data_IF_718270290298
#
_entry.id   IF_718270290298
#
_cell.length_a   1.000
_cell.length_b   1.000
_cell.length_c   1.000
_cell.angle_alpha   90.00
_cell.angle_beta   90.00
_cell.angle_gamma   90.00
#
_symmetry.space_group_name_H-M   'P 1'
#
loop_
_entity.id
_entity.type
_entity.pdbx_description
1 polymer ?
#
# COMPACT_ATOMS: atom_id res chain seq x y z
N UNK A 1 16.20 -12.04 -23.31
CA UNK A 1 16.07 -12.81 -22.06
C UNK A 1 15.57 -11.65 -21.17
N UNK A 2 14.28 -11.92 -19.98
CA UNK A 2 14.17 -11.67 -19.19
C UNK A 2 14.70 -9.78 -18.95
N UNK A 3 15.97 -10.08 -18.71
CA UNK A 3 17.03 -9.16 -18.32
C UNK A 3 17.14 -7.73 -18.97
N UNK A 4 17.26 -8.86 -20.51
CA UNK A 4 17.76 -7.60 -21.43
C UNK A 4 16.69 -6.52 -21.32
N UNK A 5 15.00 -6.80 -21.50
CA UNK A 5 13.73 -5.99 -21.84
C UNK A 5 13.48 -5.13 -20.25
N UNK A 6 14.13 -5.48 -19.49
CA UNK A 6 14.00 -5.05 -18.06
C UNK A 6 14.61 -3.65 -17.57
N UNK A 7 15.79 -3.81 -17.99
CA UNK A 7 17.11 -2.68 -17.75
C UNK A 7 17.77 -2.30 -18.58
N UNK A 8 17.43 -2.65 -20.08
CA UNK A 8 17.67 -1.65 -21.12
C UNK A 8 18.59 -1.15 -21.36
N UNK A 9 18.55 -0.20 -20.15
CA UNK A 9 19.58 1.46 -20.50
C UNK A 9 20.15 2.09 -18.95
N UNK A 10 19.84 1.15 -17.92
CA UNK A 10 20.56 1.62 -16.36
C UNK A 10 21.57 1.20 -16.04
N UNK A 11 22.72 2.47 -15.78
CA UNK A 11 24.31 1.95 -15.45
C UNK A 11 24.56 0.93 -14.06
N UNK A 12 23.43 0.75 -13.31
CA UNK A 12 23.51 0.00 -12.17
C UNK A 12 23.06 -0.94 -12.47
N UNK A 13 22.48 -1.54 -13.58
CA UNK A 13 21.83 -2.64 -13.95
C UNK A 13 22.63 -4.25 -13.85
N UNK A 14 23.81 -3.88 -14.09
CA UNK A 14 24.75 -5.39 -13.92
C UNK A 14 24.89 -5.14 -12.29
N UNK A 15 24.42 -4.49 -10.98
CA UNK A 15 24.29 -5.12 -10.29
C UNK A 15 23.44 -6.19 -9.73
N UNK A 16 22.57 -5.95 -10.38
CA UNK A 16 21.23 -6.83 -9.67
C UNK A 16 20.59 -8.02 -11.11
N UNK A 17 20.63 -9.12 -10.53
CA UNK A 17 20.18 -10.47 -10.85
C UNK A 17 18.83 -10.78 -11.25
N UNK A 18 17.91 -10.15 -12.06
CA UNK A 18 16.39 -10.90 -12.05
C UNK A 18 16.15 -12.05 -11.96
N UNK A 19 15.59 -12.17 -11.08
CA UNK A 19 14.92 -13.65 -10.65
C UNK A 19 13.63 -14.14 -11.63
N UNK A 20 12.72 -13.52 -10.82
CA UNK A 20 11.56 -13.37 -11.12
C UNK A 20 10.66 -12.20 -11.31
N UNK A 21 9.52 -12.08 -11.97
CA UNK A 21 8.38 -11.22 -12.00
C UNK A 21 7.25 -11.54 -10.91
N UNK A 22 7.00 -10.71 -9.71
CA UNK A 22 6.42 -11.28 -8.47
C UNK A 22 5.08 -10.55 -8.60
N UNK A 23 4.98 -9.43 -9.07
CA UNK A 23 4.02 -8.34 -9.00
C UNK A 23 4.08 -7.54 -10.79
N UNK A 24 2.77 -7.05 -11.35
CA UNK A 24 2.21 -6.30 -12.05
C UNK A 24 0.87 -5.49 -11.61
N UNK A 25 1.25 -4.21 -11.42
CA UNK A 25 0.28 -3.33 -11.60
C UNK A 25 0.09 -2.11 -11.89
N UNK A 26 -0.92 -1.49 -11.77
CA UNK A 26 -1.07 -0.13 -13.12
C UNK A 26 0.10 0.94 -12.86
N UNK A 27 1.08 0.56 -12.17
CA UNK A 27 2.41 1.66 -12.55
C UNK A 27 3.45 1.15 -12.83
N UNK A 28 3.96 -0.12 -13.17
CA UNK A 28 5.00 -1.30 -13.81
C UNK A 28 4.70 -2.12 -13.33
N UNK A 29 5.82 -2.64 -12.98
CA UNK A 29 6.30 -4.71 -12.87
C UNK A 29 7.28 -4.49 -11.59
N UNK A 30 7.38 -5.49 -10.81
CA UNK A 30 8.07 -5.87 -9.32
C UNK A 30 8.33 -7.01 -9.84
N UNK A 31 9.94 -6.96 -9.72
CA UNK A 31 10.64 -8.39 -10.31
C UNK A 31 11.31 -8.68 -8.94
N UNK A 32 11.66 -10.12 -8.28
CA UNK A 32 12.38 -10.31 -7.27
C UNK A 32 14.02 -10.36 -8.18
N UNK A 33 14.82 -9.69 -7.54
CA UNK A 33 16.84 -9.87 -8.08
C UNK A 33 17.45 -10.57 -6.93
N UNK A 34 18.29 -10.76 -7.05
CA UNK A 34 19.43 -10.98 -6.18
C UNK A 34 21.15 -9.74 -6.86
N UNK A 35 20.44 -9.13 -5.35
CA UNK A 35 22.07 -8.24 -5.10
C UNK A 35 22.93 -9.23 -5.27
N UNK A 36 24.05 -8.89 -6.51
CA UNK A 36 25.39 -9.40 -6.40
C UNK A 36 26.42 -8.94 -5.42
N UNK A 37 26.75 -7.66 -5.21
CA UNK A 37 27.33 -7.48 -4.25
C UNK A 37 27.06 -7.70 -2.48
N UNK A 38 25.91 -7.93 -2.40
CA UNK A 38 25.25 -8.13 -1.08
C UNK A 38 24.79 -9.40 -0.47
N UNK A 39 24.77 -10.06 -2.26
CA UNK A 39 24.31 -11.59 -1.81
C UNK A 39 22.96 -11.86 -1.53
N UNK A 40 22.16 -10.63 -1.12
CA UNK A 40 20.92 -10.91 -0.95
C UNK A 40 20.31 -10.67 -1.80
N UNK A 41 18.64 -10.82 -1.54
CA UNK A 41 17.25 -11.12 -2.14
C UNK A 41 16.83 -9.55 -2.22
N UNK A 42 16.24 -8.70 -3.22
CA UNK A 42 15.56 -7.72 -3.27
C UNK A 42 14.29 -7.78 -4.17
N UNK A 43 13.58 -6.60 -3.92
CA UNK A 43 12.34 -6.69 -4.88
C UNK A 43 12.64 -5.27 -5.66
N UNK A 44 12.58 -5.20 -6.85
CA UNK A 44 12.98 -4.13 -7.90
C UNK A 44 11.57 -3.56 -8.61
N UNK A 45 10.69 -2.43 -8.00
CA UNK A 45 10.17 -1.70 -8.93
C UNK A 45 10.05 -1.08 -10.26
N UNK A 46 10.03 -1.22 -11.39
CA UNK A 46 9.97 -1.06 -12.59
C UNK A 46 8.91 0.26 -12.44
N UNK A 47 8.73 1.35 -12.77
CA UNK A 47 7.48 2.23 -12.50
C UNK A 47 8.34 3.22 -14.15
N UNK A 48 7.14 2.78 -15.27
CA UNK A 48 7.22 3.15 -16.68
C UNK A 48 6.58 5.07 -16.73
N UNK A 49 7.36 5.26 -18.01
CA UNK A 49 6.67 6.54 -18.02
C UNK A 49 6.16 7.35 -17.21
N UNK A 50 6.79 7.76 -16.12
CA UNK A 50 7.31 8.38 -15.04
C UNK A 50 6.34 9.93 -15.15
N UNK A 51 6.40 10.82 -16.17
CA UNK A 51 6.31 12.21 -16.64
C UNK A 51 5.23 12.26 -17.52
N UNK A 52 4.31 11.05 -17.88
CA UNK A 52 3.37 11.21 -18.78
C UNK A 52 1.99 11.75 -17.96
N UNK A 53 1.91 11.30 -16.74
CA UNK A 53 0.53 12.44 -16.27
C UNK A 53 1.29 12.99 -14.60
N UNK A 54 0.96 14.19 -14.40
CA UNK A 54 1.36 15.00 -13.58
C UNK A 54 0.60 14.35 -11.82
N UNK A 55 -0.03 13.68 -11.93
CA UNK A 55 -1.02 13.09 -11.00
C UNK A 55 0.08 11.61 -10.46
N UNK A 56 0.43 11.17 -11.01
CA UNK A 56 1.24 9.98 -11.18
C UNK A 56 2.77 10.07 -10.80
N UNK A 57 3.25 11.26 -11.56
CA UNK A 57 4.58 12.00 -11.16
C UNK A 57 4.29 12.23 -9.36
N UNK A 58 3.31 12.91 -8.93
CA UNK A 58 3.45 13.30 -7.49
C UNK A 58 2.86 11.91 -6.72
N UNK A 59 2.55 10.98 -6.98
CA UNK A 59 2.13 9.82 -6.74
C UNK A 59 3.52 9.31 -5.94
N UNK A 60 3.95 9.59 -7.06
CA UNK A 60 5.91 8.48 -7.20
C UNK A 60 6.63 8.82 -6.28
N UNK A 61 6.70 10.15 -6.60
CA UNK A 61 7.49 11.38 -5.53
C UNK A 61 6.89 10.99 -4.15
N UNK A 62 5.51 11.40 -3.86
CA UNK A 62 5.17 11.16 -2.16
C UNK A 62 5.60 10.07 -1.71
N UNK A 63 5.80 8.60 -2.52
CA UNK A 63 6.05 7.47 -2.12
C UNK A 63 7.24 7.64 -1.63
N UNK A 64 8.16 7.90 -2.76
CA UNK A 64 9.46 7.70 -2.71
C UNK A 64 9.46 9.10 -1.00
N UNK A 65 9.48 9.79 -1.19
CA UNK A 65 9.52 10.52 -0.08
C UNK A 65 9.40 9.95 1.26
N UNK A 66 7.91 9.66 1.51
CA UNK A 66 7.49 9.32 2.83
C UNK A 66 8.45 7.96 3.24
N UNK A 67 8.05 7.12 2.04
CA UNK A 67 9.64 6.01 2.51
C UNK A 67 10.69 6.06 3.19
N UNK A 68 11.17 7.54 2.61
CA UNK A 68 12.76 7.36 2.89
C UNK A 68 12.94 8.25 4.15
N UNK A 69 11.39 8.76 4.84
CA UNK A 69 11.29 9.40 5.89
C UNK A 69 10.72 8.24 7.17
N UNK A 70 9.96 7.62 6.89
CA UNK A 70 9.09 6.65 7.81
C UNK A 70 10.50 5.31 7.96
N UNK A 71 11.10 4.89 8.95
CA UNK A 71 11.79 3.98 9.29
C UNK A 71 11.25 3.15 10.06
N UNK A 72 10.77 1.99 9.98
CA UNK A 72 9.93 1.54 11.05
C UNK A 72 10.21 -0.38 10.44
N UNK A 73 10.34 -1.12 11.79
CA UNK A 73 10.42 -2.59 11.16
C UNK A 73 9.15 -2.80 10.36
N UNK A 74 7.86 -2.96 10.55
CA UNK A 74 6.67 -2.75 10.10
C UNK A 74 6.20 -2.58 8.79
N UNK A 75 7.20 -1.25 8.27
CA UNK A 75 6.73 -0.64 6.93
C UNK A 75 8.32 -0.88 6.22
N UNK A 76 7.75 -0.98 4.79
CA UNK A 76 8.90 -1.66 3.49
C UNK A 76 9.50 -0.26 3.40
N UNK A 77 10.94 -0.60 3.35
CA UNK A 77 12.19 -0.18 3.20
C UNK A 77 12.91 0.10 2.01
N UNK A 78 13.30 1.19 0.87
CA UNK A 78 13.97 1.39 0.10
C UNK A 78 15.25 1.11 0.12
N UNK A 79 16.10 0.40 -0.18
CA UNK A 79 17.23 -0.45 -0.01
C UNK A 79 18.19 0.90 -1.24
N UNK A 80 17.25 0.91 -2.14
CA UNK A 80 18.23 1.88 -3.26
C UNK A 80 17.53 2.32 -4.32
N UNK A 81 17.39 3.43 -4.84
CA UNK A 81 16.71 3.85 -6.25
C UNK A 81 18.30 4.38 -7.32
N UNK A 82 17.89 3.43 -8.55
CA UNK A 82 18.56 3.78 -9.50
C UNK A 82 18.54 4.70 -10.56
N UNK A 83 19.26 5.49 -10.56
CA UNK A 83 19.59 6.68 -11.06
C UNK A 83 19.13 7.02 -12.77
N UNK A 84 18.84 7.52 -13.17
CA UNK A 84 18.81 7.02 -15.24
C UNK A 84 19.99 7.87 -15.20
N UNK A 85 21.07 7.56 -16.62
CA UNK A 85 22.05 7.64 -16.96
C UNK A 85 22.22 9.13 -17.23
N UNK A 86 21.30 9.76 -17.62
CA UNK A 86 20.98 11.17 -17.98
C UNK A 86 20.02 11.68 -17.74
N UNK A 87 19.34 13.39 -17.74
CA UNK A 87 18.22 13.57 -17.74
C UNK A 87 17.69 13.75 -18.67
N UNK A 88 17.73 13.32 -20.14
CA UNK A 88 17.32 12.87 -21.16
C UNK A 88 16.49 11.71 -21.16
N UNK A 89 17.13 10.70 -20.55
CA UNK A 89 16.73 9.51 -20.58
C UNK A 89 16.09 9.28 -19.47
N UNK A 90 15.39 10.34 -18.60
CA UNK A 90 14.96 9.94 -17.32
C UNK A 90 13.39 9.73 -17.73
N UNK A 91 12.84 8.40 -18.02
CA UNK A 91 11.48 8.13 -18.56
C UNK A 91 10.86 7.11 -17.42
N UNK A 92 11.62 6.37 -17.01
CA UNK A 92 11.72 5.18 -15.92
C UNK A 92 11.98 5.70 -14.36
N UNK A 93 11.80 4.85 -13.47
CA UNK A 93 12.68 4.84 -12.07
C UNK A 93 12.63 3.00 -11.84
N UNK A 94 13.41 2.81 -10.99
CA UNK A 94 13.84 1.74 -10.34
C UNK A 94 14.14 1.76 -8.71
N UNK A 95 13.32 1.33 -8.91
CA UNK A 95 13.19 1.42 -6.72
C UNK A 95 13.42 0.11 -6.44
N UNK A 96 14.45 0.51 -5.49
CA UNK A 96 14.90 -0.86 -4.85
C UNK A 96 14.34 -1.29 -3.26
N UNK A 97 13.57 -2.71 -3.45
CA UNK A 97 12.99 -2.37 -1.80
C UNK A 97 13.58 -3.97 -1.21
N UNK A 98 13.52 -4.31 0.16
CA UNK A 98 13.42 -5.23 0.83
C UNK A 98 12.46 -6.08 -0.18
N UNK A 99 12.58 -7.58 -0.03
CA UNK A 99 11.92 -8.83 -1.02
C UNK A 99 11.20 -9.14 0.44
N UNK A 100 9.85 -8.77 0.24
CA UNK A 100 8.82 -9.90 0.72
C UNK A 100 8.27 -10.77 -0.07
N UNK A 101 8.39 -12.15 0.47
CA UNK A 101 7.54 -13.65 -0.39
C UNK A 101 6.16 -13.40 -0.63
N UNK A 102 5.53 -12.95 0.25
CA UNK A 102 4.05 -12.82 -0.23
C UNK A 102 3.03 -11.81 0.46
N UNK A 103 2.17 -11.23 0.46
CA UNK A 103 0.92 -10.28 0.80
C UNK A 103 0.08 -10.88 1.49
N UNK A 104 -0.58 -10.27 2.45
CA UNK A 104 -1.75 -10.71 3.36
C UNK A 104 -2.96 -11.08 2.59
N UNK A 105 -3.44 -10.87 1.34
CA UNK A 105 -4.40 -11.22 0.58
C UNK A 105 -4.03 -12.82 0.33
N UNK A 106 -2.74 -12.93 -0.34
CA UNK A 106 -2.05 -14.88 -0.75
C UNK A 106 -2.31 -15.37 0.48
N UNK A 107 -1.60 -14.84 1.82
CA UNK A 107 -1.74 -15.51 2.64
C UNK A 107 -3.37 -15.61 3.45
N UNK A 108 -3.97 -15.17 3.33
CA UNK A 108 -5.59 -15.36 3.75
C UNK A 108 -6.23 -16.61 3.23
N UNK A 109 -6.19 -16.38 1.72
CA UNK A 109 -6.51 -17.18 1.00
C UNK A 109 -6.12 -18.31 0.84
N UNK A 110 -4.96 -18.69 0.96
CA UNK A 110 -3.82 -19.60 0.94
C UNK A 110 -3.50 -20.68 2.26
N UNK A 111 -4.52 -19.72 3.62
CA UNK A 111 -4.28 -21.09 4.69
C UNK A 111 -4.99 -21.03 5.87
N UNK A 112 -5.99 -21.86 5.65
CA UNK A 112 -6.71 -22.44 6.88
C UNK A 112 -6.18 -22.56 7.97
N UNK A 113 -5.29 -22.21 8.20
CA UNK A 113 -4.73 -22.73 9.60
C UNK A 113 -3.82 -21.75 10.17
N UNK A 114 -4.72 -20.25 9.96
CA UNK A 114 -4.26 -19.12 10.54
C UNK A 114 -4.74 -19.28 12.11
N UNK A 115 -3.60 -19.97 13.07
CA UNK A 115 -4.01 -19.78 14.36
C UNK A 115 -4.02 -18.55 14.78
N UNK A 116 -4.78 -18.24 16.34
CA UNK A 116 -4.58 -17.08 17.25
C UNK A 116 -4.01 -16.41 17.03
N UNK A 117 -2.57 -17.08 17.50
CA UNK A 117 -1.46 -16.55 17.58
C UNK A 117 -1.09 -15.49 16.37
N UNK A 118 -1.34 -16.23 15.16
CA UNK A 118 -0.62 -15.49 13.80
C UNK A 118 -2.00 -14.14 14.16
N UNK A 119 -3.19 -14.08 14.02
CA UNK A 119 -4.40 -13.25 14.15
C UNK A 119 -3.99 -12.37 15.14
N UNK A 120 -3.28 -12.49 16.52
CA UNK A 120 -3.19 -11.22 17.39
C UNK A 120 -1.58 -10.90 17.08
N UNK A 121 -0.30 -11.74 16.11
CA UNK A 121 0.56 -10.96 15.49
C UNK A 121 -0.05 -10.26 14.41
N UNK A 122 -0.51 -10.90 13.46
CA UNK A 122 -0.76 -9.84 12.46
C UNK A 122 -1.27 -8.11 12.99
N UNK A 123 -2.32 -8.41 13.63
CA UNK A 123 -3.06 -6.97 14.18
C UNK A 123 -2.27 -6.30 14.72
N UNK A 124 -0.99 -7.17 15.92
CA UNK A 124 -0.45 -6.15 16.50
C UNK A 124 0.72 -5.44 15.54
N UNK A 125 1.57 -6.33 14.69
CA UNK A 125 2.20 -5.29 13.68
C UNK A 125 1.37 -4.23 12.97
N UNK A 126 0.18 -3.82 12.49
CA UNK A 126 -0.68 -3.25 11.45
C UNK A 126 -0.71 -2.17 12.94
N UNK A 127 -1.04 -2.27 13.82
CA UNK A 127 -1.27 -1.23 14.22
C UNK A 127 0.08 -0.55 15.28
N UNK A 128 0.91 -1.17 15.11
CA UNK A 128 2.61 -0.92 15.77
C UNK A 128 2.68 0.61 14.26
N UNK A 129 2.93 -0.01 13.13
CA UNK A 129 3.31 0.48 11.97
C UNK A 129 1.82 1.55 12.32
N UNK A 130 0.75 1.30 12.29
CA UNK A 130 -0.06 2.92 12.37
C UNK A 130 0.48 3.60 13.48
N UNK A 131 0.99 3.09 14.32
CA UNK A 131 0.79 4.34 15.59
C UNK A 131 2.12 4.86 15.06
N UNK A 132 2.76 4.47 14.69
CA UNK A 132 4.30 5.31 13.96
C UNK A 132 3.73 6.21 12.93
N UNK A 133 3.23 6.00 11.83
CA UNK A 133 2.89 6.95 10.77
C UNK A 133 2.21 7.88 11.90
N UNK A 134 0.63 7.67 12.43
CA UNK A 134 0.16 8.86 12.66
C UNK A 134 0.57 9.44 13.91
N UNK A 135 1.99 8.98 14.60
CA UNK A 135 2.23 10.34 15.63
C UNK A 135 3.07 11.25 14.54
N UNK A 136 3.54 10.37 13.41
CA UNK A 136 3.81 11.58 12.37
C UNK A 136 3.21 12.44 11.52
N UNK A 137 1.78 12.48 11.84
CA UNK A 137 0.90 12.85 10.89
C UNK A 137 0.70 12.56 9.45
N UNK A 138 0.93 11.28 9.42
CA UNK A 138 0.74 10.45 7.89
C UNK A 138 -0.10 9.55 8.24
N UNK A 139 -1.08 9.79 6.86
CA UNK A 139 -1.96 8.82 7.17
C UNK A 139 -2.18 7.99 5.71
N UNK A 140 -2.31 6.69 5.81
CA UNK A 140 -2.02 5.57 4.55
C UNK A 140 -2.61 6.20 3.60
N UNK A 141 -4.31 5.49 3.59
CA UNK A 141 -5.35 6.08 2.94
C UNK A 141 -5.57 4.78 2.13
N UNK A 142 -5.13 4.07 1.36
CA UNK A 142 -5.47 3.07 1.05
C UNK A 142 -4.55 1.50 1.73
N UNK A 143 -5.13 1.34 2.88
CA UNK A 143 -4.71 -0.15 3.67
C UNK A 143 -5.75 -1.00 3.23
N UNK A 144 -5.10 -2.05 2.87
CA UNK A 144 -5.77 -2.96 2.29
C UNK A 144 -4.81 -4.58 2.32
N UNK A 145 -5.47 -5.62 1.96
CA UNK A 145 -4.37 -7.32 2.78
C UNK A 145 -3.22 -6.82 1.48
N UNK A 146 -3.57 -6.51 0.35
CA UNK A 146 -2.49 -6.81 -1.17
C UNK A 146 -1.39 -5.69 -0.79
N UNK A 147 -1.85 -4.40 0.41
CA UNK A 147 -0.40 -3.55 0.67
C UNK A 147 0.02 -3.64 2.01
N UNK A 148 -0.47 -4.90 2.68
CA UNK A 148 0.14 -5.68 3.64
C UNK A 148 1.25 -6.35 3.06
N UNK A 149 2.37 -6.27 3.02
CA UNK A 149 3.59 -7.59 2.96
C UNK A 149 3.64 -8.69 3.80
N UNK A 150 4.35 -9.76 3.83
CA UNK A 150 4.23 -10.71 4.26
C UNK A 150 5.92 -11.97 3.88
N UNK A 151 5.89 -12.80 5.21
CA UNK A 151 6.67 -13.32 4.89
C UNK A 151 6.66 -14.71 6.01
N UNK A 152 7.45 -15.64 5.60
CA UNK A 152 7.20 -16.93 6.64
C UNK A 152 7.41 -16.94 7.47
N UNK A 153 8.38 -15.79 8.14
CA UNK A 153 8.37 -15.84 9.86
C UNK A 153 7.27 -14.79 10.44
N UNK A 154 5.84 -14.83 9.63
CA UNK A 154 4.68 -13.59 9.57
C UNK A 154 4.89 -12.21 10.27
N UNK A 155 6.27 -11.73 9.67
CA UNK A 155 6.50 -10.43 9.56
C UNK A 155 5.76 -9.60 8.48
N UNK A 156 4.93 -8.57 9.41
CA UNK A 156 4.11 -8.05 8.30
C UNK A 156 5.46 -6.57 8.07
N UNK A 157 4.71 -5.98 6.67
CA UNK A 157 5.56 -4.93 6.24
C UNK A 157 4.46 -3.93 5.22
N UNK A 158 4.07 -2.77 5.74
CA UNK A 158 3.15 -2.21 5.04
C UNK A 158 3.44 -0.88 4.01
N UNK A 159 3.27 -1.44 2.67
CA UNK A 159 3.81 -0.45 1.31
C UNK A 159 2.36 0.36 0.75
N UNK A 160 3.10 1.08 -0.08
CA UNK A 160 2.13 1.96 -1.19
C UNK A 160 1.68 3.11 -0.70
N UNK A 161 2.36 3.78 -0.42
CA UNK A 161 2.17 5.02 0.25
C UNK A 161 2.04 6.26 -1.26
N UNK A 162 1.56 5.84 -2.21
CA UNK A 162 1.26 6.87 -2.89
C UNK A 162 0.23 7.67 -2.91
N UNK A 163 -0.94 7.30 -2.33
CA UNK A 163 -2.20 7.62 -1.42
C UNK A 163 -1.73 8.63 -0.06
N UNK A 164 -0.89 8.02 -0.11
CA UNK A 164 -0.62 8.20 1.63
C UNK A 164 -0.89 10.37 1.69
N UNK A 165 -1.18 11.09 2.75
CA UNK A 165 -1.09 12.53 3.00
C UNK A 165 -0.57 12.46 4.69
N UNK A 166 0.01 13.72 4.18
CA UNK A 166 0.77 14.19 5.54
C UNK A 166 -0.42 14.98 5.63
N UNK A 167 -0.91 15.28 7.30
CA UNK A 167 -1.78 16.37 7.63
C UNK A 167 -0.64 18.14 8.14
N UNK A 168 -0.33 18.91 7.48
CA UNK A 168 0.65 19.93 7.61
C UNK A 168 -0.31 21.02 8.21
N UNK A 169 -1.93 20.83 8.25
CA UNK A 169 -2.72 21.71 8.29
C UNK A 169 -3.72 21.76 9.01
N UNK A 170 -4.70 22.24 9.68
CA UNK A 170 -6.10 22.05 9.90
C UNK A 170 -6.94 22.24 8.84
N UNK A 171 -6.72 22.55 7.51
CA UNK A 171 -7.39 22.90 6.52
C UNK A 171 -7.62 21.44 5.84
N UNK A 172 -9.29 21.19 5.77
CA UNK A 172 -10.11 19.80 4.90
C UNK A 172 -9.03 20.07 3.52
N UNK A 173 -7.69 19.82 3.18
CA UNK A 173 -7.74 19.18 1.93
C UNK A 173 -8.84 18.28 1.37
N UNK A 174 -9.43 18.87 0.20
CA UNK A 174 -10.35 18.73 -0.79
C UNK A 174 -9.76 17.25 -2.03
N UNK A 175 -9.70 16.37 -1.11
CA UNK A 175 -8.81 14.93 -1.87
C UNK A 175 -10.33 14.52 -2.95
N UNK A 176 -10.44 14.60 -3.81
CA UNK A 176 -11.53 14.19 -4.61
C UNK A 176 -10.65 12.52 -5.02
N UNK A 177 -11.68 11.93 -4.23
CA UNK A 177 -11.33 9.67 -4.39
C UNK A 177 -12.21 10.34 -5.91
N UNK A 178 -11.31 10.34 -6.67
CA UNK A 178 -11.89 9.29 -8.52
C UNK A 178 -12.30 8.14 -8.11
N UNK A 179 -13.92 7.97 -8.86
CA UNK A 179 -15.24 7.00 -8.35
C UNK A 179 -14.62 5.86 -8.87
N UNK A 180 -13.59 5.53 -9.34
CA UNK A 180 -13.52 4.32 -10.36
C UNK A 180 -12.32 3.64 -10.44
N UNK A 181 -11.29 3.85 -9.85
CA UNK A 181 -9.79 3.06 -10.19
C UNK A 181 -9.51 2.21 -8.17
N UNK A 182 -9.75 1.90 -7.26
CA UNK A 182 -9.41 0.96 -6.46
C UNK A 182 -10.61 0.53 -5.26
N UNK A 183 -10.05 -0.55 -4.88
CA UNK A 183 -11.39 -1.46 -3.64
C UNK A 183 -11.62 -0.55 -2.92
N UNK A 184 -13.17 -0.84 -2.36
CA UNK A 184 -13.52 0.35 -1.64
C UNK A 184 -13.89 -0.84 -0.26
N UNK A 185 -13.86 -1.75 -0.44
CA UNK A 185 -13.99 -2.89 0.66
C UNK A 185 -13.63 -2.64 1.67
N UNK A 186 -12.24 -1.76 1.85
CA UNK A 186 -11.44 -1.14 3.24
C UNK A 186 -11.99 0.57 3.29
N UNK A 187 -12.61 1.04 2.43
CA UNK A 187 -12.44 2.32 2.99
C UNK A 187 -13.66 3.09 4.33
N UNK A 188 -13.28 3.49 4.68
CA UNK A 188 -13.85 4.53 5.71
C UNK A 188 -14.86 4.83 5.23
N UNK A 189 -16.51 4.87 5.98
CA UNK A 189 -17.99 5.31 5.63
C UNK A 189 -17.88 6.48 4.90
N UNK A 190 -16.94 7.97 5.82
CA UNK A 190 -16.97 8.96 5.61
C UNK A 190 -16.31 9.59 4.19
N UNK A 191 -15.34 8.68 4.03
CA UNK A 191 -14.93 8.76 2.70
C UNK A 191 -15.79 7.93 1.41
N UNK A 192 -16.91 7.67 1.67
CA UNK A 192 -18.12 6.47 1.08
C UNK A 192 -18.86 7.66 0.65
N UNK A 193 -19.03 8.76 1.53
CA UNK A 193 -20.40 9.29 1.44
C UNK A 193 -20.28 11.11 1.80
N UNK A 194 -18.85 11.62 1.95
CA UNK A 194 -18.90 13.30 2.57
C UNK A 194 -17.52 13.37 1.93
N UNK A 195 -17.71 14.01 0.86
CA UNK A 195 -16.13 14.68 0.35
C UNK A 195 -15.65 15.77 1.02
N UNK A 196 -16.25 16.12 2.27
CA UNK A 196 -15.84 17.94 2.82
C UNK A 196 -15.10 17.09 4.35
N UNK A 197 -15.36 15.79 5.01
CA UNK A 197 -14.84 15.32 6.16
C UNK A 197 -13.20 15.64 6.57
N UNK A 198 -13.01 15.95 7.50
CA UNK A 198 -11.33 16.24 7.99
C UNK A 198 -10.78 14.97 8.16
N UNK A 199 -9.77 14.64 7.22
CA UNK A 199 -9.28 13.74 7.60
C UNK A 199 -8.24 13.15 8.75
N UNK A 200 -8.99 12.03 9.57
CA UNK A 200 -8.79 11.63 10.96
C UNK A 200 -7.51 10.46 10.74
N UNK A 201 -6.84 10.16 11.81
CA UNK A 201 -5.88 8.49 11.93
C UNK A 201 -7.41 7.15 11.99
N UNK A 202 -8.30 7.93 12.28
CA UNK A 202 -9.60 6.88 12.08
C UNK A 202 -10.03 6.29 10.60
N UNK A 203 -9.66 6.82 9.90
CA UNK A 203 -9.82 6.03 8.35
C UNK A 203 -8.81 4.61 7.88
N UNK A 204 -7.69 4.92 8.68
CA UNK A 204 -6.59 3.79 8.46
C UNK A 204 -6.90 2.53 9.46
N UNK A 205 -7.83 3.06 11.12
CA UNK A 205 -8.01 2.18 12.31
C UNK A 205 -9.26 1.00 10.95
N UNK A 206 -10.08 2.04 10.47
CA UNK A 206 -11.73 1.28 9.87
C UNK A 206 -10.69 0.25 8.79
N UNK A 207 -9.79 0.54 7.97
CA UNK A 207 -9.57 -0.23 6.96
C UNK A 207 -8.69 -1.40 7.96
N UNK A 208 -8.00 -1.39 9.14
CA UNK A 208 -7.47 -2.24 9.69
C UNK A 208 -8.29 -3.24 10.44
N UNK A 209 -9.44 -2.56 10.62
CA UNK A 209 -10.29 -3.63 11.55
C UNK A 209 -10.99 -4.67 10.12
N UNK A 210 -11.29 -3.73 9.00
CA UNK A 210 -11.79 -4.42 7.94
C UNK A 210 -10.84 -5.85 7.42
N UNK A 211 -9.53 -5.80 7.39
CA UNK A 211 -8.33 -6.48 7.29
C UNK A 211 -8.36 -7.62 8.30
N UNK A 212 -8.92 -7.38 9.47
CA UNK A 212 -8.49 -8.06 10.58
C UNK A 212 -9.94 -9.19 10.96
N UNK A 213 -11.18 -8.68 10.50
CA UNK A 213 -12.34 -9.14 10.35
C UNK A 213 -11.79 -10.22 9.03
N UNK A 214 -11.37 -9.50 8.16
CA UNK A 214 -10.99 -10.43 6.71
C UNK A 214 -10.15 -12.01 7.05
N UNK A 215 -9.41 -11.26 8.15
CA UNK A 215 -8.01 -12.15 8.36
C UNK A 215 -8.66 -13.64 9.86
N UNK A 216 -10.10 -12.90 9.73
CA UNK A 216 -10.76 -13.83 10.84
C UNK A 216 -11.82 -15.14 10.28
N UNK A 217 -12.14 -14.42 8.82
CA UNK A 217 -13.03 -14.93 8.50
C UNK A 217 -12.64 -15.75 7.02
N UNK A 218 -11.37 -15.28 6.40
CA UNK A 218 -10.91 -15.76 5.49
C UNK A 218 -11.91 -14.99 3.98
N UNK A 219 -12.40 -14.25 4.09
CA UNK A 219 -12.69 -13.08 3.24
C UNK A 219 -13.47 -11.78 3.75
N UNK A 220 -13.48 -11.39 2.92
CA UNK A 220 -13.83 -9.63 3.01
C UNK A 220 -14.86 -9.56 3.83
N UNK A 221 -14.75 -8.44 4.51
CA UNK A 221 -16.09 -7.92 5.51
C UNK A 221 -17.31 -7.34 5.06
N UNK A 222 -16.89 -6.48 4.18
CA UNK A 222 -17.45 -5.31 3.19
C UNK A 222 -17.23 -5.29 1.83
N UNK A 223 -17.94 -6.53 0.50
CA UNK A 223 -17.29 -6.70 -0.85
C UNK A 223 -18.44 -5.85 -1.60
N UNK A 224 -18.45 -4.78 -1.37
CA UNK A 224 -19.41 -3.46 -2.00
C UNK A 224 -19.59 -3.52 -3.55
N UNK A 225 -20.62 -3.42 -4.43
CA UNK A 225 -20.08 -3.43 -5.85
C UNK A 225 -20.74 -2.02 -6.06
N UNK A 226 -20.95 -1.28 -5.10
CA UNK A 226 -21.08 0.25 -5.76
C UNK A 226 -21.17 1.34 -4.11
N UNK A 227 -21.02 2.28 -4.68
CA UNK A 227 -20.80 3.10 -3.15
C UNK A 227 -22.19 3.17 -2.32
N UNK A 228 -23.37 3.00 -2.85
CA UNK A 228 -24.64 2.56 -1.93
C UNK A 228 -24.05 1.72 -1.33
N UNK A 229 -23.95 0.25 -2.27
CA UNK A 229 -24.27 -0.97 -1.70
C UNK A 229 -23.32 -1.22 -0.88
N UNK A 230 -22.19 -0.55 -0.75
CA UNK A 230 -20.88 -0.39 0.35
C UNK A 230 -21.19 -0.41 1.57
N UNK A 231 -22.29 1.27 1.38
CA UNK A 231 -22.90 2.01 2.37
C UNK A 231 -24.05 0.63 3.59
N UNK A 232 -25.22 -0.04 2.20
CA UNK A 232 -25.69 -0.86 2.82
C UNK A 232 -25.34 -1.84 3.90
N UNK A 233 -24.19 -2.66 3.09
CA UNK A 233 -23.16 -3.46 3.77
C UNK A 233 -23.23 -3.33 5.04
N UNK A 234 -22.56 -1.86 5.40
CA UNK A 234 -22.24 -1.42 6.75
C UNK A 234 -22.91 -1.14 7.69
N UNK A 235 -23.96 -0.53 7.28
CA UNK A 235 -25.06 -0.21 8.02
C UNK A 235 -26.63 -1.21 8.37
N UNK A 236 -26.17 -2.76 7.50
CA UNK A 236 -26.69 -3.76 7.70
C UNK A 236 -26.17 -4.49 9.14
N UNK A 237 -24.67 -4.75 9.38
CA UNK A 237 -24.08 -5.12 10.32
C UNK A 237 -23.57 -4.17 11.24
N UNK A 238 -23.89 -2.74 11.16
CA UNK A 238 -23.53 -1.58 12.40
C UNK A 238 -24.56 -1.26 12.77
N UNK A 239 -25.93 -1.08 12.09
CA UNK A 239 -26.59 -0.34 12.39
C UNK A 239 -27.17 0.77 11.07
N UNK A 240 -27.90 1.59 11.53
CA UNK A 240 -28.31 2.91 10.84
C UNK A 240 -27.62 4.06 11.67
N UNK A 241 -26.61 4.63 10.99
CA UNK A 241 -25.84 5.79 11.48
C UNK A 241 -27.25 6.75 12.20
N UNK A 242 -27.03 7.45 13.12
CA UNK A 242 -27.84 8.47 14.19
C UNK A 242 -27.87 9.63 13.48
N UNK A 243 -28.79 10.29 13.40
CA UNK A 243 -29.19 11.60 12.66
C UNK A 243 -28.16 12.36 12.50
N UNK A 244 -27.41 12.91 13.53
CA UNK A 244 -25.98 13.34 13.66
C UNK A 244 -24.77 13.26 13.25
N UNK A 245 -24.88 11.93 13.17
CA UNK A 245 -23.70 11.30 12.45
C UNK A 245 -24.34 11.34 10.72
N UNK A 246 -25.35 11.34 10.08
CA UNK A 246 -25.88 11.89 8.74
C UNK A 246 -26.24 13.47 8.38
N UNK A 247 -25.83 14.30 9.50
CA UNK A 247 -25.86 15.35 9.14
C UNK A 247 -24.81 16.11 9.17
N UNK A 248 -23.67 15.41 9.94
CA UNK A 248 -22.16 16.09 9.87
C UNK A 248 -22.10 17.11 10.99
#
# INVERSE_FOLDING_TARGET
DLKDDFFTEYGDANQYKIIEVIGKGSYGVVCAALDTHTGKKVAIKKIRDVFEYTSDALRILREVKLLRLLRHPDIVEIKHIMLPPSKREFKDIFVVFELMESDLHEVIKANDDLTREHHQFFLYQMLRAMKYMHTANVYHRDLKPKNILANANCKLKVCDFGLARVAFSDTPTTVFWTDYVATRWYRAPELCGFFFSKYTPAIDIWSIGCIFAEVLIGKPLFPGKSVVHQLDLITDLLGTPSPETISG
#
